data_IF_990806236556
#
_entry.id   IF_990806236556
#
_cell.length_a   1.000
_cell.length_b   1.000
_cell.length_c   1.000
_cell.angle_alpha   90.00
_cell.angle_beta   90.00
_cell.angle_gamma   90.00
#
_symmetry.space_group_name_H-M   'P 1'
#
loop_
_entity.id
_entity.type
_entity.pdbx_description
1 polymer ?
#
# COMPACT_ATOMS: atom_id res chain seq x y z
N UNK A 1 3.08 -1.58 0.19
CA UNK A 1 3.72 -1.49 1.12
C UNK A 1 4.95 -1.58 1.09
N UNK A 2 6.07 -2.52 0.64
CA UNK A 2 7.46 -1.84 -0.30
C UNK A 2 7.79 -0.65 -0.20
N UNK A 3 7.24 -0.01 -1.22
CA UNK A 3 6.57 1.33 -1.85
C UNK A 3 6.86 2.00 -0.98
N UNK A 4 5.78 2.04 -0.08
CA UNK A 4 5.50 3.11 1.08
C UNK A 4 6.42 3.37 2.21
N UNK A 5 7.14 2.19 2.27
CA UNK A 5 8.16 1.90 3.26
C UNK A 5 9.66 3.01 2.47
N UNK A 6 9.71 3.25 1.60
CA UNK A 6 10.53 3.87 1.37
C UNK A 6 10.45 5.22 1.65
N UNK A 7 9.16 6.04 2.06
CA UNK A 7 9.16 7.32 2.56
C UNK A 7 9.45 7.20 3.59
N UNK A 8 9.57 6.35 4.97
CA UNK A 8 9.57 6.35 6.28
C UNK A 8 11.20 5.99 6.48
N UNK A 9 11.83 6.07 4.87
CA UNK A 9 13.73 6.41 5.25
C UNK A 9 13.95 7.81 5.68
N UNK A 10 13.10 8.77 5.03
CA UNK A 10 12.85 10.46 4.70
C UNK A 10 14.29 10.31 3.55
N UNK A 11 14.87 9.59 2.62
CA UNK A 11 15.51 9.61 1.49
C UNK A 11 14.50 10.10 0.76
N UNK A 12 13.46 10.08 0.14
CA UNK A 12 12.62 10.10 -0.54
C UNK A 12 11.63 11.09 -0.30
N UNK A 13 11.48 11.80 -1.15
CA UNK A 13 10.53 12.98 -0.67
C UNK A 13 9.38 12.82 -2.25
N UNK A 14 8.17 13.62 -1.79
CA UNK A 14 7.18 13.69 -2.59
C UNK A 14 7.19 14.29 -4.17
N UNK A 15 8.21 14.74 -4.02
CA UNK A 15 8.88 15.82 -5.11
C UNK A 15 9.63 14.61 -6.03
N UNK A 16 10.14 13.73 -5.39
CA UNK A 16 10.66 12.85 -6.19
C UNK A 16 9.99 11.32 -6.75
N UNK A 17 9.27 10.98 -5.61
CA UNK A 17 8.02 10.17 -6.39
C UNK A 17 6.54 10.62 -5.82
N UNK A 18 6.03 11.36 -6.59
CA UNK A 18 5.02 11.65 -6.56
C UNK A 18 3.90 10.60 -6.45
N UNK A 19 4.32 9.88 -7.36
CA UNK A 19 3.15 8.64 -7.60
C UNK A 19 3.73 7.21 -7.29
N UNK A 20 2.61 6.78 -6.04
CA UNK A 20 2.93 4.96 -6.16
C UNK A 20 1.83 4.37 -6.99
N UNK A 21 2.05 3.22 -7.93
CA UNK A 21 1.46 1.86 -8.20
C UNK A 21 1.97 1.04 -7.19
N UNK A 22 1.10 0.29 -6.95
CA UNK A 22 0.74 -0.77 -5.96
C UNK A 22 -0.39 -2.01 -6.36
N UNK A 23 0.24 -2.86 -6.96
CA UNK A 23 -0.78 -4.18 -7.82
C UNK A 23 -0.35 -5.22 -6.42
N UNK A 24 -1.73 -5.83 -5.84
CA UNK A 24 -1.99 -6.98 -5.02
C UNK A 24 -0.95 -7.09 -3.80
N UNK A 25 -0.92 -5.87 -3.05
CA UNK A 25 0.02 -5.26 -2.02
C UNK A 25 -0.92 -5.89 -1.07
N UNK A 26 -1.03 -6.32 -0.03
CA UNK A 26 -1.47 -6.38 1.47
C UNK A 26 -0.93 -5.11 2.07
N UNK A 27 -1.67 -3.88 2.13
CA UNK A 27 -1.45 -2.63 2.99
C UNK A 27 -1.67 -2.42 4.08
N UNK A 28 -1.86 -3.20 4.98
CA UNK A 28 -2.61 -3.16 6.46
C UNK A 28 -2.13 -4.23 7.30
N UNK A 29 -2.03 -5.40 6.86
CA UNK A 29 -1.11 -6.33 7.64
C UNK A 29 -0.31 -7.40 6.49
N UNK A 30 0.25 -7.77 7.11
CA UNK A 30 1.07 -9.26 6.50
C UNK A 30 -0.11 -10.67 6.33
N UNK A 31 -0.29 -11.34 4.91
CA UNK A 31 -1.01 -12.53 5.02
C UNK A 31 -0.53 -13.97 6.19
N UNK A 32 1.15 -13.54 6.42
CA UNK A 32 0.84 -14.33 7.58
C UNK A 32 2.06 -13.91 8.40
N UNK A 33 2.00 -13.63 9.31
CA UNK A 33 3.02 -13.19 10.78
C UNK A 33 3.81 -14.28 11.44
N UNK A 34 4.85 -14.33 10.07
CA UNK A 34 5.84 -15.43 10.73
C UNK A 34 6.88 -14.81 11.32
N UNK A 35 6.83 -13.82 11.93
CA UNK A 35 8.03 -13.19 12.80
C UNK A 35 7.39 -11.93 13.26
N UNK A 36 7.89 -11.60 14.67
CA UNK A 36 7.16 -10.21 15.32
C UNK A 36 8.05 -9.20 14.53
N UNK A 37 9.54 -9.02 13.89
CA UNK A 37 9.71 -8.30 12.68
C UNK A 37 8.96 -8.30 11.64
N UNK A 38 8.20 -8.44 11.05
CA UNK A 38 7.18 -8.11 9.90
C UNK A 38 6.26 -7.53 10.79
N UNK A 39 5.76 -7.77 11.67
CA UNK A 39 4.40 -6.97 12.22
C UNK A 39 5.02 -5.57 12.39
N UNK A 40 6.23 -5.27 13.08
CA UNK A 40 6.60 -3.66 13.49
C UNK A 40 7.18 -3.36 11.88
N UNK A 41 7.43 -3.88 11.26
CA UNK A 41 7.40 -3.29 9.97
C UNK A 41 6.00 -2.90 9.45
N UNK A 42 5.26 -3.37 9.28
CA UNK A 42 3.98 -2.90 9.22
C UNK A 42 3.26 -1.90 9.98
N UNK A 43 3.67 -2.25 11.08
CA UNK A 43 3.08 -0.94 12.17
C UNK A 43 3.67 0.32 11.86
N UNK A 44 5.41 0.01 11.83
CA UNK A 44 6.05 1.52 11.46
C UNK A 44 5.43 2.43 10.21
N UNK A 45 5.30 1.32 8.88
CA UNK A 45 5.23 1.97 7.47
C UNK A 45 3.45 2.39 7.83
N UNK A 46 2.61 1.75 8.62
CA UNK A 46 1.51 2.25 8.39
C UNK A 46 1.17 3.44 9.35
N UNK A 47 1.80 3.67 10.69
CA UNK A 47 1.90 5.03 11.45
C UNK A 47 2.26 5.94 10.96
N UNK A 48 3.10 5.75 9.99
CA UNK A 48 4.16 6.89 9.66
C UNK A 48 2.90 7.80 8.41
N UNK A 49 2.61 7.00 7.29
CA UNK A 49 1.62 7.19 6.47
C UNK A 49 0.42 7.35 7.24
N UNK A 50 -0.32 7.35 8.41
CA UNK A 50 -1.25 7.85 8.80
C UNK A 50 -0.71 9.14 9.44
N UNK A 51 0.43 9.33 10.24
CA UNK A 51 0.63 10.78 10.81
C UNK A 51 0.72 11.60 9.43
N UNK A 52 1.56 11.45 8.63
CA UNK A 52 2.17 12.06 7.51
C UNK A 52 1.24 12.41 6.05
N UNK A 53 -0.29 11.58 6.54
CA UNK A 53 -0.66 11.88 4.73
C UNK A 53 -1.45 13.01 4.51
N UNK A 54 -1.31 14.30 5.45
CA UNK A 54 -1.82 15.71 5.05
C UNK A 54 -0.46 16.58 5.28
N UNK A 55 0.70 16.15 5.70
CA UNK A 55 1.98 16.93 6.06
C UNK A 55 3.01 16.67 5.16
N UNK A 56 3.99 15.52 5.27
CA UNK A 56 5.27 14.89 4.17
C UNK A 56 4.46 14.27 2.91
N UNK A 57 3.17 13.73 3.16
CA UNK A 57 2.78 12.50 2.05
C UNK A 57 1.33 13.33 1.31
N UNK A 58 1.55 14.76 1.54
CA UNK A 58 0.41 15.11 0.80
C UNK A 58 0.04 15.31 -0.40
N UNK A 59 1.36 15.63 -0.89
CA UNK A 59 1.59 15.17 -2.75
C UNK A 59 1.62 14.56 -3.18
N UNK A 60 1.80 13.35 -2.49
CA UNK A 60 1.65 11.52 -2.75
C UNK A 60 0.66 10.89 -3.09
N UNK A 61 0.13 10.72 -4.51
CA UNK A 61 -0.61 9.91 -4.57
C UNK A 61 -0.64 8.42 -4.95
N UNK A 62 -1.41 7.73 -3.98
CA UNK A 62 -1.15 6.26 -4.00
C UNK A 62 -2.51 5.54 -4.52
N UNK A 63 -2.13 4.78 -5.82
CA UNK A 63 -2.98 4.45 -6.26
C UNK A 63 -2.96 2.43 -6.28
N UNK A 64 -3.80 1.82 -5.61
CA UNK A 64 -4.06 0.77 -5.41
C UNK A 64 -4.60 -0.67 -6.68
N UNK A 65 -4.34 -0.88 -6.75
CA UNK A 65 -4.91 -2.13 -7.89
C UNK A 65 -5.22 -3.58 -7.26
N UNK A 66 -6.56 -3.89 -7.20
CA UNK A 66 -6.34 -5.62 -6.56
C UNK A 66 -6.38 -6.14 -7.61
N UNK A 67 -5.84 -7.73 -7.26
CA UNK A 67 -6.29 -8.42 -8.07
C UNK A 67 -7.82 -9.10 -8.48
N UNK A 68 -8.19 -9.70 -9.56
CA UNK A 68 -9.55 -9.78 -9.42
C UNK A 68 -10.26 -11.19 -8.43
N UNK A 69 -11.55 -10.76 -8.35
CA UNK A 69 -12.50 -12.51 -7.46
C UNK A 69 -11.39 -13.05 -7.62
N UNK A 70 -10.78 -13.91 -8.43
CA UNK A 70 -10.09 -15.31 -8.56
C UNK A 70 -9.00 -15.07 -8.07
N UNK A 71 -8.20 -14.10 -7.83
CA UNK A 71 -6.97 -14.03 -7.29
C UNK A 71 -6.53 -14.31 -6.20
N UNK A 72 -6.16 -15.65 -5.45
CA UNK A 72 -6.40 -16.61 -4.40
C UNK A 72 -5.09 -15.95 -3.68
N UNK A 73 -3.58 -15.04 -4.40
CA UNK A 73 -2.36 -14.84 -3.88
C UNK A 73 -2.84 -13.44 -3.19
N UNK A 74 -3.91 -12.48 -3.74
CA UNK A 74 -3.81 -11.23 -2.78
C UNK A 74 -5.61 -10.62 -3.02
N UNK A 75 -6.56 -11.44 -1.97
CA UNK A 75 -7.57 -11.02 -2.04
C UNK A 75 -8.33 -9.52 -2.01
N UNK A 76 -9.05 -9.24 -3.04
CA UNK A 76 -9.54 -7.29 -3.13
C UNK A 76 -9.75 -6.89 -1.65
N UNK A 77 -9.70 -7.55 -0.65
CA UNK A 77 -9.85 -7.10 0.90
C UNK A 77 -8.80 -6.49 1.59
N UNK A 78 -7.55 -7.25 1.09
CA UNK A 78 -6.13 -6.34 1.23
C UNK A 78 -5.58 -5.36 1.01
N UNK A 79 -6.14 -5.34 -0.39
CA UNK A 79 -5.58 -4.06 -1.37
C UNK A 79 -6.16 -2.70 -1.03
N UNK A 80 -7.41 -2.98 -0.13
CA UNK A 80 -8.06 -2.02 -0.06
C UNK A 80 -7.83 -1.06 1.43
N UNK A 81 -7.40 -0.28 1.12
CA UNK A 81 -6.64 1.16 2.41
C UNK A 81 -7.35 2.29 2.64
N UNK A 82 -7.76 3.02 3.77
CA UNK A 82 -8.46 4.33 3.93
C UNK A 82 -7.53 5.07 3.14
N UNK A 83 -5.68 5.10 3.27
CA UNK A 83 -4.91 5.85 2.90
C UNK A 83 -4.41 5.58 1.14
N UNK A 84 -5.11 5.19 0.51
CA UNK A 84 -5.08 4.97 -1.36
C UNK A 84 -6.06 6.72 -1.87
N UNK A 85 -5.52 7.03 -2.37
CA UNK A 85 -6.18 8.04 -3.38
C UNK A 85 -7.06 7.18 -3.81
N UNK A 86 -6.83 6.28 -4.64
CA UNK A 86 -7.62 5.40 -5.55
C UNK A 86 -7.54 4.03 -5.80
N UNK A 87 -8.52 3.16 -5.25
CA UNK A 87 -8.50 1.67 -5.01
C UNK A 87 -9.47 0.93 -5.80
N UNK A 88 -8.77 0.49 -7.13
CA UNK A 88 -9.41 0.11 -7.96
C UNK A 88 -8.89 -1.91 -8.29
N UNK A 89 -9.65 -2.86 -8.45
CA UNK A 89 -9.39 -4.40 -9.01
C UNK A 89 -9.69 -4.75 -10.36
N UNK A 90 -8.61 -5.41 -10.62
CA UNK A 90 -8.97 -5.94 -12.35
C UNK A 90 -10.12 -6.55 -12.45
N UNK A 91 -10.94 -6.48 -13.57
CA UNK A 91 -11.95 -7.23 -14.09
C UNK A 91 -11.62 -8.51 -14.82
N UNK A 92 -11.86 -9.97 -15.12
CA UNK A 92 -11.99 -10.75 -15.84
C UNK A 92 -12.74 -10.28 -17.18
N UNK A 93 -12.16 -9.91 -17.69
CA UNK A 93 -12.69 -9.57 -19.57
C UNK A 93 -13.04 -11.03 -19.70
N UNK A 94 -14.04 -12.04 -20.12
CA UNK A 94 -14.40 -13.02 -20.68
C UNK A 94 -14.87 -12.56 -22.03
N UNK A 95 -13.83 -13.05 -22.70
CA UNK A 95 -14.25 -13.25 -24.18
C UNK A 95 -15.05 -14.29 -24.74
#
# INVERSE_FOLDING_TARGET
MVARAVYTTKQVTAAMAPLIITQATPHTRPVLVLDPHIRTFYDKVNTFWMMERNFELKEVVLLTVGGGRNDIQVPTSHTNTPLADLATTTANVSH
#
